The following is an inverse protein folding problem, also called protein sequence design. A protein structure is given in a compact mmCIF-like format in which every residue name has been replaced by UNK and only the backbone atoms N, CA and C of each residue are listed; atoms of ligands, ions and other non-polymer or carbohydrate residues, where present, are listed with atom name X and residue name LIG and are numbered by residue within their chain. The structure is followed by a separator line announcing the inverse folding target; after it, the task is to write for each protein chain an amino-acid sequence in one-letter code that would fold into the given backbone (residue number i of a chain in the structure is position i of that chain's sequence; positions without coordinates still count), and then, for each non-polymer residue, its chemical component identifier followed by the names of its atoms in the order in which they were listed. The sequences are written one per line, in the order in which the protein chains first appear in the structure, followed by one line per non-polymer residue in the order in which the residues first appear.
data_IF_806903050386
#
_entry.id   IF_806903050386
#
_cell.length_a   1.000
_cell.length_b   1.000
_cell.length_c   1.000
_cell.angle_alpha   90.00
_cell.angle_beta   90.00
_cell.angle_gamma   90.00
#
_symmetry.space_group_name_H-M   'P 1'
#
loop_
_entity.id
_entity.type
_entity.pdbx_description
1 polymer ?
#
# COMPACT_ATOMS: atom_id res chain seq x y z
N UNK A 1 1.11 13.40 4.47
CA UNK A 1 1.51 13.08 5.92
C UNK A 1 2.95 13.02 5.71
N UNK A 2 4.20 12.81 6.34
CA UNK A 2 5.38 12.48 6.23
C UNK A 2 5.69 11.98 8.02
N UNK A 3 7.35 11.60 8.23
CA UNK A 3 7.38 10.91 9.29
C UNK A 3 7.49 11.91 10.39
N UNK A 4 7.42 11.73 11.54
CA UNK A 4 7.30 12.92 12.21
C UNK A 4 6.19 13.14 12.51
N UNK A 5 4.95 13.02 11.43
CA UNK A 5 3.40 13.01 11.69
C UNK A 5 2.66 12.19 12.49
N UNK A 6 1.67 12.25 13.78
CA UNK A 6 1.00 12.00 14.42
C UNK A 6 0.95 10.48 13.97
N UNK A 7 -0.36 10.76 12.88
CA UNK A 7 -0.94 10.32 12.60
C UNK A 7 0.30 8.57 11.23
N UNK A 8 1.00 9.42 10.71
CA UNK A 8 2.21 8.53 10.29
C UNK A 8 2.30 8.01 11.02
N UNK A 9 2.76 8.31 12.48
CA UNK A 9 3.85 7.33 13.55
C UNK A 9 2.93 6.30 13.87
N UNK A 10 1.68 6.66 14.27
CA UNK A 10 0.44 5.75 14.82
C UNK A 10 0.29 4.67 13.76
N UNK A 11 0.47 4.60 12.59
CA UNK A 11 0.92 2.94 11.46
C UNK A 11 1.73 3.43 11.21
N UNK A 12 3.00 3.20 11.33
CA UNK A 12 4.51 3.18 11.20
C UNK A 12 4.92 2.37 12.48
N UNK A 13 4.54 2.93 13.66
CA UNK A 13 4.97 3.11 14.69
C UNK A 13 6.80 3.40 14.97
N UNK A 14 7.08 4.53 14.63
CA UNK A 14 8.28 4.98 14.03
C UNK A 14 9.17 4.33 13.41
N UNK A 15 8.38 3.61 12.87
CA UNK A 15 9.31 2.93 11.59
C UNK A 15 10.50 3.65 11.03
N UNK A 16 12.05 3.49 10.35
CA UNK A 16 12.78 3.73 10.01
C UNK A 16 13.30 2.49 8.55
N UNK A 17 13.37 3.27 7.43
CA UNK A 17 13.91 2.33 6.32
C UNK A 17 15.10 1.58 7.05
N UNK A 18 15.19 0.46 6.77
CA UNK A 18 16.85 -0.58 6.93
C UNK A 18 17.69 0.24 6.33
N UNK A 19 19.28 0.09 6.94
CA UNK A 19 20.15 0.57 6.17
C UNK A 19 21.46 -0.08 6.30
N UNK A 20 22.48 -0.15 5.43
CA UNK A 20 23.84 -0.48 5.59
C UNK A 20 23.57 -2.57 5.88
N UNK A 21 24.28 -2.86 6.08
CA UNK A 21 23.59 -4.77 6.12
C UNK A 21 22.67 -5.36 6.30
N UNK A 22 21.85 -4.64 7.08
CA UNK A 22 20.15 -4.91 6.90
C UNK A 22 19.67 -4.73 5.92
N UNK A 23 20.05 -3.66 4.97
CA UNK A 23 19.55 -3.15 4.09
C UNK A 23 20.00 -4.25 2.98
N UNK A 24 21.02 -4.60 2.79
CA UNK A 24 21.91 -5.73 2.16
C UNK A 24 21.16 -6.93 2.25
N UNK A 25 20.60 -7.44 3.35
CA UNK A 25 20.13 -8.55 3.75
C UNK A 25 18.50 -8.21 3.25
N UNK A 26 18.39 -7.54 3.44
CA UNK A 26 16.65 -7.47 3.07
C UNK A 26 16.70 -7.27 1.25
N UNK A 27 17.88 -6.75 0.56
CA UNK A 27 17.72 -6.78 -0.74
C UNK A 27 18.33 -8.04 -1.37
N UNK A 28 19.09 -8.54 -0.43
CA UNK A 28 19.04 -9.79 -1.07
C UNK A 28 17.98 -10.99 -1.75
N UNK A 29 16.93 -10.73 -0.60
CA UNK A 29 16.11 -11.84 -0.67
C UNK A 29 15.19 -11.16 -1.71
N UNK A 30 14.63 -9.99 -1.78
CA UNK A 30 13.50 -9.25 -2.12
C UNK A 30 14.15 -8.49 -3.49
N UNK A 31 15.19 -8.26 -3.55
CA UNK A 31 15.54 -7.25 -4.86
C UNK A 31 15.47 -8.19 -6.12
N UNK A 32 15.13 -7.65 -7.59
CA UNK A 32 15.83 -8.67 -8.37
C UNK A 32 16.66 -8.02 -9.01
N UNK A 33 17.33 -7.10 -8.55
CA UNK A 33 18.30 -5.80 -8.80
C UNK A 33 18.21 -4.59 -9.07
N UNK A 34 19.27 -3.82 -9.28
CA UNK A 34 18.35 -2.28 -9.24
C UNK A 34 18.46 -1.56 -10.74
N UNK A 35 17.53 -1.12 -11.02
CA UNK A 35 17.26 -0.33 -12.59
C UNK A 35 18.33 0.18 -12.59
N UNK A 36 18.66 0.49 -13.86
CA UNK A 36 20.31 1.16 -14.09
C UNK A 36 19.88 2.75 -14.39
N UNK A 37 18.52 2.68 -14.86
CA UNK A 37 17.92 4.24 -15.08
C UNK A 37 18.04 5.16 -13.89
N UNK A 38 16.77 4.33 -13.46
CA UNK A 38 16.29 5.16 -11.82
C UNK A 38 17.16 5.15 -10.34
N UNK A 39 17.94 3.96 -10.69
CA UNK A 39 18.96 3.57 -9.41
C UNK A 39 17.57 3.10 -8.04
N UNK A 40 16.26 2.70 -8.53
CA UNK A 40 15.81 2.14 -7.48
C UNK A 40 15.67 0.67 -7.64
N UNK A 41 15.67 -0.04 -6.33
CA UNK A 41 15.90 -1.53 -6.35
C UNK A 41 14.77 -1.66 -7.16
N UNK A 42 14.28 -2.75 -7.85
CA UNK A 42 13.75 -3.99 -8.70
C UNK A 42 12.97 -4.68 -7.48
N UNK A 43 12.19 -4.54 -6.96
CA UNK A 43 11.76 -5.52 -6.18
C UNK A 43 10.81 -6.83 -6.47
N UNK A 44 10.17 -7.52 -5.97
CA UNK A 44 10.15 -9.10 -6.59
C UNK A 44 8.59 -8.71 -5.71
N UNK A 45 7.67 -8.27 -6.27
CA UNK A 45 6.09 -8.26 -5.83
C UNK A 45 5.16 -9.55 -5.28
N UNK A 46 4.25 -9.43 -4.26
CA UNK A 46 3.49 -10.82 -4.80
C UNK A 46 2.90 -10.47 -5.71
N UNK A 47 2.76 -11.47 -6.68
CA UNK A 47 2.16 -11.93 -7.86
C UNK A 47 1.20 -13.31 -7.84
N UNK A 48 0.60 -13.34 -8.76
CA UNK A 48 -0.33 -14.45 -9.53
C UNK A 48 0.75 -15.98 -9.28
N UNK A 49 1.79 -15.37 -10.16
CA UNK A 49 3.05 -16.33 -9.77
C UNK A 49 3.40 -17.07 -8.82
N UNK A 50 3.25 -16.02 -7.83
CA UNK A 50 3.29 -16.97 -6.08
C UNK A 50 2.39 -16.89 -5.83
N UNK A 51 1.02 -17.05 -6.26
CA UNK A 51 -0.58 -17.68 -5.80
C UNK A 51 -0.56 -16.21 -4.70
N UNK A 52 -0.39 -15.22 -4.78
CA UNK A 52 -1.11 -13.93 -4.50
C UNK A 52 -0.97 -12.97 -5.78
N UNK A 53 -2.36 -12.88 -6.48
CA UNK A 53 -2.97 -12.19 -7.09
C UNK A 53 -2.74 -10.63 -6.82
N UNK A 54 -2.55 -9.36 -7.67
CA UNK A 54 -2.48 -8.75 -7.36
C UNK A 54 -1.80 -8.07 -5.58
N UNK A 55 -0.81 -9.13 -5.22
CA UNK A 55 -0.57 -9.04 -3.65
C UNK A 55 -1.87 -9.99 -2.63
N UNK A 56 -3.05 -10.31 -3.23
CA UNK A 56 -3.89 -10.58 -1.96
C UNK A 56 -3.41 -11.71 -1.81
N UNK A 57 -3.74 -12.01 -0.43
CA UNK A 57 -3.43 -13.53 0.41
C UNK A 57 -3.15 -14.39 -0.56
N UNK A 58 -4.50 -14.72 -0.75
CA UNK A 58 -5.13 -15.95 -1.79
C UNK A 58 -5.49 -15.44 -2.85
N UNK A 59 -5.87 -16.45 -4.26
CA UNK A 59 -6.74 -16.05 -4.93
C UNK A 59 -8.24 -16.23 -4.34
N UNK A 60 -8.83 -16.87 -3.21
CA UNK A 60 -10.36 -16.82 -2.84
C UNK A 60 -10.69 -15.14 -2.02
N UNK A 61 -10.15 -15.24 -1.52
CA UNK A 61 -9.45 -13.74 -0.20
C UNK A 61 -9.83 -12.43 -1.34
N UNK A 62 -9.43 -12.50 -2.78
CA UNK A 62 -9.96 -11.58 -3.61
C UNK A 62 -11.13 -11.39 -3.97
N UNK A 63 -12.26 -10.55 -3.44
CA UNK A 63 -13.73 -9.99 -3.65
C UNK A 63 -13.82 -9.07 -4.66
N UNK A 64 -14.38 -9.05 -5.73
CA UNK A 64 -14.68 -7.68 -6.06
C UNK A 64 -16.10 -7.37 -5.41
N UNK A 65 -16.02 -5.72 -4.87
CA UNK A 65 -16.78 -5.48 -3.81
C UNK A 65 -17.19 -4.02 -4.22
N UNK A 66 -18.21 -3.24 -3.82
CA UNK A 66 -18.38 -1.80 -3.64
C UNK A 66 -18.26 -1.17 -2.44
N UNK A 67 -17.42 -0.16 -2.72
CA UNK A 67 -16.93 0.59 -1.38
C UNK A 67 -17.74 1.24 -1.51
N UNK A 68 -18.70 1.44 0.48
CA UNK A 68 -19.11 2.27 0.12
C UNK A 68 -18.99 3.95 0.27
N UNK A 69 -20.00 4.89 0.51
CA UNK A 69 -19.67 5.91 0.96
C UNK A 69 -19.26 6.28 2.66
N UNK A 70 -18.46 6.91 3.23
CA UNK A 70 -18.45 7.28 4.36
C UNK A 70 -17.02 6.07 4.62
N UNK A 71 -16.42 5.32 3.87
CA UNK A 71 -15.27 4.18 4.20
C UNK A 71 -14.22 5.26 4.04
N UNK A 72 -13.39 4.84 4.80
CA UNK A 72 -11.82 5.64 5.53
C UNK A 72 -11.05 4.76 4.90
N UNK A 73 -10.41 4.74 3.89
CA UNK A 73 -9.15 4.50 3.32
C UNK A 73 -7.98 5.56 3.19
N UNK A 74 -6.94 4.40 3.57
CA UNK A 74 -5.04 5.16 3.06
C UNK A 74 -4.21 4.34 2.34
N UNK A 75 -3.20 5.64 2.16
CA UNK A 75 -2.07 4.89 1.07
C UNK A 75 -0.74 5.26 1.12
N UNK A 76 0.60 4.74 1.26
CA UNK A 76 1.67 5.14 1.38
C UNK A 76 1.96 5.28 -0.07
N UNK A 77 2.54 6.72 -0.52
CA UNK A 77 2.93 6.30 -2.42
C UNK A 77 2.33 7.77 -2.99
N UNK A 78 2.49 7.54 -4.01
CA UNK A 78 1.97 8.32 -4.96
C UNK A 78 0.33 8.27 -5.34
N UNK A 79 -0.70 9.40 -5.61
CA UNK A 79 -2.10 9.06 -5.80
C UNK A 79 -1.97 8.38 -7.56
N UNK A 80 -0.99 8.43 -7.91
CA UNK A 80 -0.57 7.69 -9.58
C UNK A 80 -1.00 6.32 -9.28
N UNK A 81 -1.00 5.94 -8.03
CA UNK A 81 -1.02 4.26 -7.45
C UNK A 81 -2.62 3.76 -7.13
N UNK A 82 -2.57 2.51 -7.52
CA UNK A 82 -4.01 1.81 -7.67
C UNK A 82 -4.48 1.00 -6.25
N UNK A 83 -3.89 0.99 -5.24
CA UNK A 83 -3.61 -0.14 -3.82
C UNK A 83 -4.05 1.12 -2.77
N UNK A 84 -4.62 0.30 -2.23
CA UNK A 84 -5.00 1.60 -0.73
C UNK A 84 -5.38 0.38 0.15
N UNK A 85 -5.78 0.67 1.68
CA UNK A 85 -6.00 0.17 2.51
C UNK A 85 -6.51 0.75 3.65
N UNK A 86 -7.29 -0.11 4.77
CA UNK A 86 -8.21 0.72 5.68
C UNK A 86 -7.53 1.93 6.63
N UNK A 87 -8.16 2.46 6.73
CA UNK A 87 -7.43 4.30 7.37
C UNK A 87 -6.99 3.29 8.52
N UNK A 88 -5.52 3.49 9.13
CA UNK A 88 -4.83 3.43 10.32
C UNK A 88 -4.66 1.85 10.44
N UNK A 89 -4.64 1.28 9.20
CA UNK A 89 -3.89 -0.33 9.39
C UNK A 89 -2.26 -0.23 9.44
N UNK A 90 -1.64 -0.97 10.76
CA UNK A 90 -0.50 -1.28 10.59
C UNK A 90 0.49 -1.19 9.27
N UNK A 91 1.92 -0.83 8.87
CA UNK A 91 2.39 -0.42 8.35
C UNK A 91 3.03 -2.64 8.02
N UNK A 92 3.61 -2.92 8.98
CA UNK A 92 3.55 -3.97 8.50
C UNK A 92 2.52 -4.92 8.42
N UNK A 93 1.46 -5.10 8.10
CA UNK A 93 0.26 -5.38 7.81
C UNK A 93 -0.36 -5.64 6.58
N UNK A 94 0.38 -4.06 5.77
CA UNK A 94 0.07 -4.24 4.39
C UNK A 94 1.19 -4.60 3.34
N UNK A 95 2.74 -5.37 4.00
CA UNK A 95 3.49 -6.36 3.75
C UNK A 95 4.12 -5.17 2.20
N UNK A 96 4.61 -3.96 2.82
CA UNK A 96 4.91 -3.14 2.25
C UNK A 96 6.51 -2.86 2.06
N UNK A 97 6.98 -2.57 0.80
CA UNK A 97 8.82 -2.50 0.91
C UNK A 97 8.96 -1.11 1.47
N UNK A 98 10.74 -1.09 2.14
CA UNK A 98 10.89 -0.04 3.17
C UNK A 98 11.07 1.02 2.97
N UNK A 99 10.81 1.66 1.11
CA UNK A 99 11.08 2.65 0.88
C UNK A 99 9.62 3.33 1.22
N UNK A 100 8.66 2.97 1.20
CA UNK A 100 7.11 3.17 1.44
C UNK A 100 7.40 4.06 2.77
N UNK A 101 8.46 3.89 3.63
CA UNK A 101 8.40 4.40 4.85
C UNK A 101 8.79 6.23 4.60
N UNK A 102 9.42 6.55 3.64
CA UNK A 102 9.74 7.74 3.04
C UNK A 102 8.74 8.87 1.48
N UNK A 103 8.16 7.70 2.01
CA UNK A 103 6.83 7.93 0.58
C UNK A 103 5.74 8.83 1.48
N UNK A 104 5.32 9.74 0.92
CA UNK A 104 3.74 10.45 1.04
C UNK A 104 2.45 9.68 1.60
N UNK A 105 2.13 9.72 2.85
CA UNK A 105 1.17 9.50 3.36
C UNK A 105 0.07 9.93 2.92
N UNK A 106 -1.25 9.27 2.87
CA UNK A 106 -2.65 10.25 2.26
C UNK A 106 -3.65 9.03 3.35
N UNK A 107 -4.27 9.61 3.50
CA UNK A 107 -5.85 9.59 3.87
C UNK A 107 -7.08 10.02 3.00
N UNK A 108 -7.94 9.18 3.00
CA UNK A 108 -9.22 9.46 2.14
C UNK A 108 -10.59 9.14 2.59
N UNK A 109 -11.55 9.74 2.46
CA UNK A 109 -12.78 9.27 2.42
C UNK A 109 -13.91 9.10 1.36
N UNK A 110 -14.75 7.89 1.36
CA UNK A 110 -15.27 7.38 -0.14
C UNK A 110 -16.39 8.00 -0.21
N UNK A 111 -16.74 9.33 -1.10
CA UNK A 111 -17.86 10.32 -1.22
C UNK A 111 -18.93 9.56 -1.93
N UNK A 112 -18.43 8.78 -2.88
CA UNK A 112 -19.39 7.81 -3.81
C UNK A 112 -18.90 6.44 -4.12
N UNK A 113 -20.17 5.72 -3.76
CA UNK A 113 -19.76 4.15 -3.92
C UNK A 113 -19.26 3.62 -5.46
N UNK A 114 -17.99 2.91 -5.21
CA UNK A 114 -16.89 2.82 -6.39
C UNK A 114 -16.71 1.32 -6.49
N UNK A 115 -16.63 0.30 -7.51
CA UNK A 115 -15.85 -0.94 -7.91
C UNK A 115 -14.68 -1.27 -7.38
N UNK A 116 -14.32 -2.11 -6.52
CA UNK A 116 -12.63 -2.83 -6.39
C UNK A 116 -12.32 -4.00 -5.68
N UNK A 117 -11.08 -4.12 -6.03
CA UNK A 117 -11.06 -5.39 -5.69
C UNK A 117 -10.91 -5.35 -4.29
N UNK A 118 -10.86 -6.29 -3.03
CA UNK A 118 -10.66 -6.42 -1.70
C UNK A 118 -10.75 -7.25 -0.67
N UNK A 119 -9.64 -7.38 -0.15
CA UNK A 119 -9.13 -8.78 0.72
C UNK A 119 -7.74 -8.32 1.27
N UNK A 120 -7.91 -9.37 2.35
CA UNK A 120 -5.81 -9.03 3.28
C UNK A 120 -4.89 -9.18 1.87
N UNK A 121 -4.42 -8.18 2.47
CA UNK A 121 -2.81 -8.34 1.94
C UNK A 121 -1.89 -9.27 1.74
N UNK A 122 -1.44 -10.30 1.33
CA UNK A 122 -0.21 -11.39 1.43
C UNK A 122 0.93 -10.91 2.13
N UNK A 123 1.26 -11.95 3.12
CA UNK A 123 2.51 -12.13 4.17
C UNK A 123 3.99 -11.63 3.13
N UNK A 124 4.49 -10.14 2.80
CA UNK A 124 5.77 -10.25 1.83
C UNK A 124 6.62 -9.42 2.51
N UNK A 125 7.70 -8.96 2.29
CA UNK A 125 8.59 -8.08 2.56
C UNK A 125 8.96 -8.58 3.92
N UNK A 126 9.45 -9.62 4.23
CA UNK A 126 9.70 -10.10 5.66
C UNK A 126 8.53 -9.28 6.56
N UNK A 127 7.29 -8.96 6.35
CA UNK A 127 6.34 -8.58 7.12
C UNK A 127 5.32 -9.57 6.76
N UNK A 128 4.35 -9.56 7.83
CA UNK A 128 3.21 -10.85 7.98
C UNK A 128 1.89 -10.31 7.07
N UNK A 129 1.71 -9.15 6.77
CA UNK A 129 0.55 -8.80 5.55
C UNK A 129 -0.60 -8.92 6.60
N UNK A 130 -1.92 -9.37 5.72
CA UNK A 130 -3.16 -9.00 6.26
C UNK A 130 -3.90 -8.31 6.96
N UNK A 131 -3.53 -6.59 6.29
CA UNK A 131 -4.12 -5.73 6.54
C UNK A 131 -5.50 -5.66 4.96
N UNK A 132 -6.12 -5.06 5.15
CA UNK A 132 -7.25 -5.09 3.96
C UNK A 132 -7.00 -4.20 2.90
N UNK A 133 -6.53 -4.86 1.72
CA UNK A 133 -6.62 -3.54 0.45
C UNK A 133 -7.32 -3.87 -0.44
N UNK A 134 -7.07 -2.67 -1.15
CA UNK A 134 -8.66 -2.30 -2.09
C UNK A 134 -7.17 -1.99 -3.13
N UNK A 135 -7.57 -2.80 -4.01
CA UNK A 135 -7.33 -2.67 -5.58
C UNK A 135 -8.50 -2.19 -6.53
N UNK A 136 -7.99 -1.18 -7.08
CA UNK A 136 -8.82 0.19 -8.15
C UNK A 136 -8.97 -0.51 -9.62
N UNK A 137 -7.93 -1.75 -9.75
CA UNK A 137 -8.09 -2.15 -10.93
C UNK A 137 -6.96 -1.53 -11.68
N UNK A 138 -7.37 -0.83 -13.02
CA UNK A 138 -7.47 0.18 -14.10
C UNK A 138 -7.48 1.52 -13.79
N UNK A 139 -7.74 1.78 -12.27
CA UNK A 139 -8.10 3.26 -12.27
C UNK A 139 -6.82 3.51 -10.87
N UNK A 140 -6.59 4.70 -10.83
CA UNK A 140 -5.88 5.14 -9.61
C UNK A 140 -6.32 6.24 -8.94
N UNK A 141 -5.57 6.61 -8.04
CA UNK A 141 -6.37 7.82 -6.58
C UNK A 141 -6.47 9.06 -7.24
N UNK A 142 -5.95 9.26 -8.07
CA UNK A 142 -5.92 10.95 -8.35
C UNK A 142 -6.95 11.00 -9.38
N UNK A 143 -7.55 9.95 -10.16
CA UNK A 143 -8.92 9.25 -10.85
C UNK A 143 -9.74 9.81 -10.42
N UNK A 144 -10.16 9.15 -9.20
CA UNK A 144 -10.47 8.63 -8.10
C UNK A 144 -11.28 10.32 -7.52
N UNK A 145 -10.50 10.73 -7.06
CA UNK A 145 -10.09 12.28 -6.70
C UNK A 145 -11.07 13.30 -7.65
N UNK A 146 -10.38 13.43 -8.88
CA UNK A 146 -10.64 14.11 -10.05
C UNK A 146 -12.48 13.82 -9.55
N UNK A 147 -12.90 12.78 -10.07
CA UNK A 147 -13.62 12.27 -10.59
C UNK A 147 -14.90 12.34 -9.05
N UNK A 148 -14.84 12.31 -7.86
CA UNK A 148 -15.49 13.20 -6.72
C UNK A 148 -15.84 11.61 -6.07
N UNK A 149 -15.41 10.53 -6.26
CA UNK A 149 -15.32 9.32 -6.00
C UNK A 149 -14.65 9.41 -4.22
N UNK A 150 -13.83 9.80 -4.47
CA UNK A 150 -12.80 9.60 -3.12
C UNK A 150 -12.42 11.08 -2.37
N UNK A 151 -12.41 11.64 -1.28
CA UNK A 151 -11.76 13.01 -0.73
C UNK A 151 -10.72 13.12 -0.08
N UNK A 152 -9.98 13.95 -0.02
CA UNK A 152 -8.24 14.08 0.90
C UNK A 152 -8.86 14.16 1.95
N UNK A 153 -8.23 13.50 3.28
CA UNK A 153 -8.51 13.90 4.59
C UNK A 153 -7.04 14.10 5.23
N UNK A 154 -6.01 14.11 4.60
CA UNK A 154 -4.96 13.91 5.02
C UNK A 154 -4.49 15.18 6.21
N UNK A 155 -5.39 16.06 6.23
CA UNK A 155 -4.76 17.07 7.05
C UNK A 155 -5.87 17.68 8.24
N UNK A 156 -7.16 16.34 8.02
CA UNK A 156 -8.05 16.66 9.36
C UNK A 156 -7.73 15.50 10.41
#
# INVERSE_FOLDING_TARGET
MKPGDPKFEAVTHGRQPPTGTELDRFNSKWSQGRDPNSGFENYQYPTEEYGHPNGFATPQDKRAEWVPPGTRIDRFGSEYGSFLATEGAPWPERALPPHTLTSPYHTYEVTQPFPSWVGPAAGWFDQPGGATQYFLGQYDVDRLLKAGYLRETTGE
#
